data_IF_556213006216
#
_entry.id   IF_556213006216
#
_cell.length_a   1.000
_cell.length_b   1.000
_cell.length_c   1.000
_cell.angle_alpha   90.00
_cell.angle_beta   90.00
_cell.angle_gamma   90.00
#
_symmetry.space_group_name_H-M   'P 1'
#
loop_
_entity.id
_entity.type
_entity.pdbx_description
1 polymer ?
#
# COMPACT_ATOMS: atom_id res chain seq x y z
N UNK A 1 -17.96 9.68 -16.60
CA UNK A 1 -17.47 8.86 -15.64
C UNK A 1 -16.85 9.67 -14.73
N UNK A 2 -17.10 9.12 -13.43
CA UNK A 2 -17.10 9.40 -12.12
C UNK A 2 -15.55 8.95 -11.91
N UNK A 3 -14.93 10.57 -11.28
CA UNK A 3 -13.58 10.57 -10.58
C UNK A 3 -13.54 10.00 -9.54
N UNK A 4 -12.17 9.30 -9.28
CA UNK A 4 -12.46 9.18 -7.30
C UNK A 4 -12.02 9.57 -6.81
N UNK A 5 -12.35 10.03 -5.75
CA UNK A 5 -11.85 11.13 -4.46
C UNK A 5 -10.79 10.63 -4.08
N UNK A 6 -10.15 11.67 -3.33
CA UNK A 6 -8.91 11.05 -2.31
C UNK A 6 -9.06 9.87 -1.80
N UNK A 7 -10.10 10.43 -0.95
CA UNK A 7 -9.89 8.55 -0.01
C UNK A 7 -10.23 7.38 -1.18
N UNK A 8 -11.44 7.66 -2.11
CA UNK A 8 -10.91 6.30 -2.62
C UNK A 8 -9.90 6.48 -3.39
N UNK A 9 -8.96 6.88 -3.99
CA UNK A 9 -7.93 6.51 -4.21
C UNK A 9 -7.10 6.12 -2.99
N UNK A 10 -7.02 6.53 -1.99
CA UNK A 10 -5.90 6.24 -0.80
C UNK A 10 -6.53 4.57 -0.58
N UNK A 11 -7.95 4.45 -0.68
CA UNK A 11 -8.41 3.10 0.04
C UNK A 11 -8.08 2.24 -0.89
N UNK A 12 -8.44 2.44 -2.35
CA UNK A 12 -7.85 1.64 -3.66
C UNK A 12 -6.66 1.13 -3.59
N UNK A 13 -5.66 2.19 -3.38
CA UNK A 13 -4.41 1.82 -3.08
C UNK A 13 -3.76 1.04 -2.31
N UNK A 14 -4.29 0.67 -1.08
CA UNK A 14 -4.16 0.21 -0.14
C UNK A 14 -4.88 -1.22 -0.33
N UNK A 15 -5.65 -1.75 -1.06
CA UNK A 15 -5.88 -2.41 -1.80
C UNK A 15 -4.88 -3.32 -2.66
N UNK A 16 -4.85 -2.17 -3.41
CA UNK A 16 -3.58 -2.82 -4.56
C UNK A 16 -2.38 -3.69 -3.40
N UNK A 17 -2.20 -2.92 -2.77
CA UNK A 17 -0.68 -3.20 -1.98
C UNK A 17 -1.44 -4.96 -1.35
N UNK A 18 -2.49 -4.95 -0.84
CA UNK A 18 -2.89 -6.36 -0.36
C UNK A 18 -2.68 -7.27 -1.28
N UNK A 19 -3.09 -7.06 -2.53
CA UNK A 19 -3.18 -8.07 -3.28
C UNK A 19 -1.75 -8.60 -3.73
N UNK A 20 -1.04 -7.57 -4.09
CA UNK A 20 0.20 -8.00 -4.50
C UNK A 20 1.06 -8.37 -3.51
N UNK A 21 0.81 -8.37 -2.14
CA UNK A 21 1.75 -8.91 -0.93
C UNK A 21 0.86 -10.41 -1.33
N UNK A 22 -0.52 -10.18 -1.26
CA UNK A 22 -0.64 -12.18 -1.47
C UNK A 22 -0.43 -12.52 -2.65
N UNK A 23 0.07 -11.87 -3.96
CA UNK A 23 0.45 -12.66 -5.12
C UNK A 23 2.05 -13.28 -4.60
N UNK A 24 2.65 -12.90 -3.93
CA UNK A 24 4.43 -12.70 -3.24
C UNK A 24 4.11 -13.69 -2.36
N UNK A 25 2.91 -14.23 -1.75
CA UNK A 25 2.69 -15.09 -0.45
C UNK A 25 1.61 -15.97 -0.04
N UNK A 26 2.00 -17.21 -1.02
CA UNK A 26 0.87 -17.55 -0.90
C UNK A 26 -0.42 -18.14 -0.16
N UNK A 27 0.34 -18.28 1.39
CA UNK A 27 -0.09 -18.23 2.68
C UNK A 27 -0.77 -17.54 3.16
N UNK A 28 -0.78 -16.30 2.60
CA UNK A 28 -1.08 -14.82 3.11
C UNK A 28 -2.27 -14.33 2.56
N UNK A 29 -3.37 -14.38 3.09
CA UNK A 29 -5.16 -14.43 3.22
C UNK A 29 -4.70 -12.51 2.96
N UNK A 30 -6.21 -12.30 3.03
CA UNK A 30 -6.71 -10.87 2.93
C UNK A 30 -6.54 -10.22 3.90
N UNK A 31 -6.66 -10.69 4.35
CA UNK A 31 -6.80 -10.23 6.01
C UNK A 31 -5.14 -9.78 6.75
N UNK A 32 -5.06 -10.30 6.65
CA UNK A 32 -3.17 -10.77 6.74
C UNK A 32 -2.61 -10.01 5.90
N UNK A 33 -2.68 -9.54 4.59
CA UNK A 33 -2.18 -8.50 3.70
C UNK A 33 -2.50 -7.22 4.31
N UNK A 34 -3.87 -6.63 4.74
CA UNK A 34 -4.56 -5.62 5.06
C UNK A 34 -3.46 -5.30 6.12
N UNK A 35 -3.20 -6.43 7.44
CA UNK A 35 -2.64 -6.01 8.34
C UNK A 35 -1.45 -5.38 8.24
N UNK A 36 -1.02 -6.30 7.32
CA UNK A 36 0.84 -5.95 6.88
C UNK A 36 0.81 -4.47 6.25
N UNK A 37 -0.25 -4.23 5.24
CA UNK A 37 -0.21 -2.36 4.72
C UNK A 37 -0.66 -1.50 6.03
N UNK A 38 -1.57 -2.12 6.66
CA UNK A 38 -2.27 -1.26 7.84
C UNK A 38 -1.28 -0.48 8.87
N UNK A 39 -0.37 -1.43 8.71
CA UNK A 39 1.16 -1.42 10.16
C UNK A 39 2.26 -0.83 9.81
N UNK A 40 2.36 -0.38 8.60
CA UNK A 40 3.54 0.08 7.93
C UNK A 40 3.68 1.19 7.98
N UNK A 41 5.08 1.81 7.71
CA UNK A 41 4.96 3.08 7.29
C UNK A 41 4.83 4.02 5.83
N UNK A 42 4.45 2.90 4.83
CA UNK A 42 3.91 3.28 4.14
C UNK A 42 2.82 3.56 3.64
N UNK A 43 1.98 2.80 4.42
CA UNK A 43 0.48 3.38 4.57
C UNK A 43 0.52 4.84 5.39
N UNK A 44 1.34 5.23 6.36
CA UNK A 44 1.20 6.27 6.59
C UNK A 44 1.88 7.46 5.73
N UNK A 45 2.03 7.11 4.54
CA UNK A 45 2.80 8.07 3.85
C UNK A 45 1.65 8.26 2.66
N UNK A 46 0.97 6.67 2.50
CA UNK A 46 -0.25 6.92 1.38
C UNK A 46 -1.65 8.10 2.00
N UNK A 47 -1.59 7.61 3.45
CA UNK A 47 -2.44 8.68 3.94
C UNK A 47 -2.17 10.13 4.02
N UNK A 48 -0.77 10.60 3.97
CA UNK A 48 -0.01 12.26 3.96
C UNK A 48 -0.59 12.46 2.87
N UNK A 49 -1.42 13.06 2.58
CA UNK A 49 -1.27 14.34 0.97
C UNK A 49 -0.41 14.92 0.28
N UNK A 50 0.78 15.37 1.32
CA UNK A 50 1.73 16.03 0.88
C UNK A 50 2.63 14.95 0.47
N UNK A 51 2.34 13.99 0.40
CA UNK A 51 3.82 13.13 0.11
C UNK A 51 2.99 12.33 -1.33
N UNK A 52 1.50 12.32 -1.52
CA UNK A 52 1.43 11.92 -2.92
C UNK A 52 1.18 10.77 -3.20
N UNK A 53 1.91 9.29 -2.47
CA UNK A 53 1.52 8.28 -2.94
C UNK A 53 0.63 8.03 -3.37
N UNK A 54 -0.70 8.42 -2.79
CA UNK A 54 -1.94 7.75 -3.05
C UNK A 54 -2.26 7.83 -4.45
N UNK A 55 -1.75 8.68 -5.31
CA UNK A 55 -2.15 8.83 -6.51
C UNK A 55 -0.88 8.43 -7.75
N UNK A 56 0.17 7.84 -7.27
CA UNK A 56 1.32 7.39 -7.74
C UNK A 56 1.09 5.37 -8.19
N UNK A 57 1.67 5.20 -9.27
CA UNK A 57 1.51 3.81 -9.78
C UNK A 57 1.49 2.65 -8.16
N UNK A 58 0.79 1.68 -8.49
CA UNK A 58 0.87 0.76 -7.12
C UNK A 58 2.14 0.02 -7.27
N UNK A 59 2.42 0.18 -8.53
CA UNK A 59 3.85 -0.48 -8.25
C UNK A 59 4.91 0.11 -7.90
N UNK A 60 4.83 1.84 -8.03
CA UNK A 60 5.77 2.44 -7.03
C UNK A 60 5.90 2.22 -5.89
N UNK A 61 4.60 2.35 -5.25
CA UNK A 61 4.48 2.38 -3.96
C UNK A 61 4.76 0.94 -3.31
N UNK A 62 4.21 0.06 -4.19
CA UNK A 62 4.74 -1.52 -3.37
C UNK A 62 6.23 -1.44 -3.62
N UNK A 63 7.18 -1.00 -3.74
CA UNK A 63 8.09 -1.13 -4.10
C UNK A 63 9.11 -0.17 -2.16
N UNK A 64 8.28 0.35 -2.23
CA UNK A 64 8.25 1.07 -0.89
C UNK A 64 7.94 0.34 0.57
N UNK A 65 6.87 -0.64 0.28
CA UNK A 65 6.41 -1.76 1.67
C UNK A 65 7.44 -2.22 1.44
N UNK A 66 7.29 -3.31 0.13
CA UNK A 66 8.31 -4.83 -0.03
C UNK A 66 9.86 -4.11 0.65
N UNK A 67 10.54 -2.59 0.31
CA UNK A 67 11.71 -2.42 1.07
C UNK A 67 11.49 -2.38 2.49
N UNK A 68 10.38 -1.71 3.38
CA UNK A 68 10.34 -1.66 4.29
C UNK A 68 10.30 -3.23 4.90
N UNK A 69 9.24 -4.25 4.22
CA UNK A 69 9.26 -5.13 4.63
C UNK A 69 10.51 -6.13 4.81
N UNK A 70 11.31 -5.76 4.10
CA UNK A 70 12.79 -6.80 3.71
C UNK A 70 13.96 -6.24 5.26
N UNK A 71 13.47 -4.79 5.25
CA UNK A 71 14.46 -3.70 6.02
C UNK A 71 14.17 -3.36 7.43
N UNK A 72 12.88 -3.34 7.76
CA UNK A 72 11.92 -3.48 8.87
C UNK A 72 11.49 -1.96 8.88
N UNK A 73 12.08 -1.06 7.82
CA UNK A 73 11.63 0.21 7.90
C UNK A 73 12.07 1.31 6.62
N UNK A 74 11.07 2.03 6.23
CA UNK A 74 11.59 3.25 4.75
C UNK A 74 12.80 4.05 5.26
N UNK A 75 13.78 3.86 4.64
CA UNK A 75 14.42 5.05 4.51
C UNK A 75 15.14 5.79 3.14
#
# INVERSE_FOLDING_TARGET
MEQMSIFEMKADMVKKLAIMLMSQNNEMNMNDALSVVFNSDTYQKIMDEKAGLYYQSARYVFSFLDSEIKNGKIC
#
